data_IF_239449603990
#
_entry.id   IF_239449603990
#
_cell.length_a   1.000
_cell.length_b   1.000
_cell.length_c   1.000
_cell.angle_alpha   90.00
_cell.angle_beta   90.00
_cell.angle_gamma   90.00
#
_symmetry.space_group_name_H-M   'P 1'
#
loop_
_entity.id
_entity.type
_entity.pdbx_description
1 polymer ?
#
# COMPACT_ATOMS: atom_id res chain seq x y z
N UNK A 1 3.11 -4.05 2.86
CA UNK A 1 4.47 -3.82 4.67
C UNK A 1 4.61 -4.98 4.46
N UNK A 2 5.81 -5.18 4.79
CA UNK A 2 6.30 -6.27 5.47
C UNK A 2 7.20 -5.67 7.07
N UNK A 3 6.36 -7.02 8.16
CA UNK A 3 6.50 -6.48 9.56
C UNK A 3 7.91 -7.03 10.12
N UNK A 4 8.70 -6.16 11.00
CA UNK A 4 9.75 -6.96 11.03
C UNK A 4 9.96 -6.43 12.65
N UNK A 5 8.95 -6.49 13.30
CA UNK A 5 9.61 -6.05 14.79
C UNK A 5 8.35 -7.09 15.39
N UNK A 6 9.14 -7.86 16.50
CA UNK A 6 9.01 -9.19 17.38
C UNK A 6 7.46 -8.51 18.28
N UNK A 7 6.89 -7.21 18.11
CA UNK A 7 5.83 -7.16 19.04
C UNK A 7 4.60 -6.46 17.62
N UNK A 8 3.85 -6.66 17.73
CA UNK A 8 2.72 -7.11 16.30
C UNK A 8 2.65 -5.37 15.84
N UNK A 9 1.81 -5.64 14.39
CA UNK A 9 1.73 -3.78 14.24
C UNK A 9 0.33 -4.39 14.48
N UNK A 10 -0.58 -3.43 15.22
CA UNK A 10 -1.70 -3.27 15.41
C UNK A 10 -2.53 -2.07 14.67
N UNK A 11 -3.37 -1.85 14.12
CA UNK A 11 -3.91 -1.03 13.51
C UNK A 11 -4.61 0.07 14.83
N UNK A 12 -4.28 1.90 14.45
CA UNK A 12 -4.56 2.86 15.21
C UNK A 12 -3.27 3.11 16.16
N UNK A 13 -1.97 2.27 16.30
CA UNK A 13 -0.98 3.00 17.17
C UNK A 13 -0.16 3.32 16.37
N UNK A 14 0.37 5.09 16.78
CA UNK A 14 1.02 5.98 15.77
C UNK A 14 2.55 5.19 15.49
N UNK A 15 3.11 5.58 14.45
CA UNK A 15 4.48 4.89 14.21
C UNK A 15 5.17 6.38 13.80
N UNK A 16 6.84 6.12 13.61
CA UNK A 16 7.03 7.59 12.54
C UNK A 16 7.49 6.46 11.20
N UNK A 17 7.13 7.43 10.00
CA UNK A 17 7.08 6.97 8.37
C UNK A 17 8.89 8.02 8.36
N UNK A 18 9.34 6.99 7.20
CA UNK A 18 10.54 7.82 6.96
C UNK A 18 10.18 7.64 5.37
N UNK A 19 9.72 8.61 4.78
CA UNK A 19 9.82 8.26 3.22
C UNK A 19 10.47 9.43 2.31
N UNK A 20 11.10 9.21 1.20
CA UNK A 20 11.88 10.23 0.41
C UNK A 20 12.38 11.59 0.60
N UNK A 21 13.30 11.27 2.51
CA UNK A 21 13.78 11.80 2.71
C UNK A 21 13.39 12.95 3.88
N UNK A 22 11.87 12.45 4.03
CA UNK A 22 11.25 13.40 5.07
C UNK A 22 10.68 12.28 6.09
N UNK A 23 10.69 12.94 7.35
CA UNK A 23 10.31 12.20 8.08
C UNK A 23 9.06 12.35 9.18
N UNK A 24 8.12 11.91 8.83
CA UNK A 24 6.44 12.27 9.57
C UNK A 24 5.65 11.30 10.25
N UNK A 25 5.00 11.39 11.26
CA UNK A 25 4.17 10.66 12.07
C UNK A 25 2.91 10.14 11.36
N UNK A 26 2.69 9.12 12.01
CA UNK A 26 1.40 8.77 11.13
C UNK A 26 0.75 7.20 11.47
N UNK A 27 -0.06 6.75 11.10
CA UNK A 27 -0.48 5.38 11.93
C UNK A 27 -0.89 4.52 10.64
N UNK A 28 -1.08 3.45 11.32
CA UNK A 28 -1.60 2.15 10.22
C UNK A 28 -3.72 2.20 10.52
N UNK A 29 -3.95 2.72 9.16
CA UNK A 29 -5.45 2.49 9.82
C UNK A 29 -6.08 1.69 9.71
N UNK A 30 -5.69 0.81 8.90
CA UNK A 30 -6.39 -0.62 8.83
C UNK A 30 -5.63 -1.60 7.36
N UNK A 31 -5.41 -2.95 7.90
CA UNK A 31 -5.08 -4.35 7.34
C UNK A 31 -6.03 -4.57 6.27
N UNK A 32 -5.88 -4.50 5.09
CA UNK A 32 -6.57 -5.04 4.14
C UNK A 32 -6.76 -6.80 4.06
N UNK A 33 -5.55 -6.89 3.91
CA UNK A 33 -5.36 -8.82 4.10
C UNK A 33 -4.37 -8.77 4.22
N UNK A 34 -3.56 -9.80 4.80
CA UNK A 34 -2.15 -10.60 4.81
C UNK A 34 -1.61 -11.10 3.31
N UNK A 35 -0.92 -11.62 3.36
CA UNK A 35 -0.23 -12.42 2.10
C UNK A 35 0.51 -13.41 2.44
N UNK A 36 -0.19 -14.66 1.66
CA UNK A 36 0.76 -16.08 2.49
C UNK A 36 1.65 -15.92 1.65
N UNK A 37 3.00 -16.13 2.06
CA UNK A 37 4.30 -16.14 1.49
C UNK A 37 4.27 -17.16 1.01
N UNK A 38 4.15 -18.46 1.08
CA UNK A 38 3.68 -19.46 -0.33
C UNK A 38 2.95 -19.94 -0.91
N UNK A 39 1.76 -19.18 -0.92
CA UNK A 39 0.57 -19.47 -1.96
C UNK A 39 0.17 -18.06 -2.49
N UNK A 40 1.13 -17.46 -1.71
CA UNK A 40 0.47 -15.84 -2.16
C UNK A 40 -1.28 -15.40 -2.39
N UNK A 41 -1.83 -16.34 -1.67
CA UNK A 41 -3.03 -15.98 -0.66
C UNK A 41 -3.47 -14.84 -0.10
N UNK A 42 -4.85 -14.14 -0.17
CA UNK A 42 -4.65 -12.95 0.68
C UNK A 42 -6.01 -13.52 1.75
N UNK A 43 -5.56 -13.68 3.22
CA UNK A 43 -5.83 -13.91 3.91
C UNK A 43 -6.11 -12.64 5.29
N UNK A 44 -7.49 -12.76 5.52
CA UNK A 44 -8.12 -11.77 6.70
C UNK A 44 -6.84 -11.91 7.69
N UNK A 45 -6.81 -10.57 8.11
CA UNK A 45 -5.87 -10.24 9.37
C UNK A 45 -5.77 -8.50 10.38
N UNK A 46 -6.18 -8.74 11.60
CA UNK A 46 -6.38 -7.67 12.48
C UNK A 46 -4.93 -7.09 12.88
N UNK A 47 -3.76 -7.74 12.89
CA UNK A 47 -2.12 -7.59 12.97
C UNK A 47 -1.38 -8.47 12.12
N UNK A 48 -0.16 -7.62 11.99
CA UNK A 48 0.51 -8.61 11.24
C UNK A 48 2.09 -8.67 12.45
N UNK A 49 2.40 -10.03 12.40
CA UNK A 49 3.31 -10.72 13.45
C UNK A 49 4.72 -10.67 12.29
N UNK A 50 5.94 -10.82 12.51
CA UNK A 50 7.16 -10.66 12.55
C UNK A 50 7.39 -11.75 11.13
N UNK A 51 7.72 -10.77 10.24
CA UNK A 51 8.04 -11.14 8.99
C UNK A 51 6.68 -11.56 7.88
N UNK A 52 5.75 -11.28 8.82
CA UNK A 52 4.51 -10.89 7.95
C UNK A 52 4.19 -9.84 6.67
N UNK A 53 3.51 -10.31 6.18
CA UNK A 53 3.48 -9.42 5.05
C UNK A 53 1.55 -8.92 4.91
N UNK A 54 1.58 -7.66 4.58
CA UNK A 54 0.10 -7.18 4.64
C UNK A 54 -0.07 -5.94 3.35
N UNK A 55 -0.86 -5.68 2.79
CA UNK A 55 -1.47 -4.46 2.11
C UNK A 55 -1.95 -3.97 3.15
N UNK A 56 -1.86 -2.73 3.36
CA UNK A 56 -2.11 -1.85 4.67
C UNK A 56 -2.81 -0.22 4.19
N UNK A 57 -3.88 0.01 4.40
CA UNK A 57 -3.99 1.36 4.52
C UNK A 57 -3.15 2.28 5.43
N UNK A 58 -2.46 3.30 5.45
CA UNK A 58 -1.52 4.14 6.28
C UNK A 58 -2.25 5.77 6.19
N UNK A 59 -1.95 6.71 7.31
CA UNK A 59 -2.48 7.48 7.41
C UNK A 59 -1.39 8.09 8.02
N UNK A 60 -1.01 9.60 7.05
CA UNK A 60 0.70 10.60 8.21
C UNK A 60 0.20 12.39 8.64
N UNK A 61 0.66 12.28 9.22
CA UNK A 61 -0.09 13.80 9.52
C UNK A 61 0.36 14.87 8.53
N UNK A 62 1.54 15.13 8.10
CA UNK A 62 1.95 15.84 6.79
C UNK A 62 1.73 15.41 5.58
N UNK A 63 1.42 16.40 4.69
CA UNK A 63 1.49 16.04 3.53
C UNK A 63 3.39 15.32 3.05
N UNK A 64 2.77 14.57 1.49
CA UNK A 64 4.40 13.82 1.62
C UNK A 64 4.03 13.74 0.13
N UNK A 65 5.11 13.65 -0.06
CA UNK A 65 5.47 13.45 -1.94
C UNK A 65 5.98 12.16 -2.15
N UNK A 66 5.07 11.35 -2.71
CA UNK A 66 5.84 9.80 -3.38
C UNK A 66 5.41 9.64 -4.89
N UNK A 67 5.72 8.47 -5.36
CA UNK A 67 5.25 7.70 -6.22
C UNK A 67 5.13 6.90 -5.92
N UNK A 68 4.21 5.48 -6.66
CA UNK A 68 4.08 4.16 -6.88
C UNK A 68 5.27 3.52 -6.74
N UNK A 69 5.63 2.37 -5.91
CA UNK A 69 6.88 1.59 -5.94
C UNK A 69 7.45 1.29 -6.94
N UNK A 70 6.57 0.41 -8.17
CA UNK A 70 6.15 0.60 -9.30
C UNK A 70 6.86 1.21 -10.10
N UNK A 71 6.58 2.44 -10.37
CA UNK A 71 7.27 3.58 -10.72
C UNK A 71 8.82 4.10 -10.16
N UNK A 72 9.07 4.07 -9.10
CA UNK A 72 10.33 4.68 -8.56
C UNK A 72 10.26 4.01 -7.51
N UNK A 73 11.30 3.52 -7.06
CA UNK A 73 11.47 2.79 -5.89
C UNK A 73 12.23 3.45 -5.02
N UNK A 74 12.89 4.66 -5.38
CA UNK A 74 13.06 5.50 -4.02
C UNK A 74 12.21 6.23 -3.44
N UNK A 75 11.02 6.90 -4.36
CA UNK A 75 10.12 7.76 -3.94
C UNK A 75 8.82 6.64 -3.51
N UNK A 76 9.14 5.53 -3.84
CA UNK A 76 7.80 4.63 -3.33
C UNK A 76 7.94 3.90 -2.46
N UNK A 77 9.19 3.78 -1.57
CA UNK A 77 9.63 3.09 -0.27
C UNK A 77 9.64 4.02 1.06
N UNK A 78 9.28 3.01 1.93
CA UNK A 78 8.77 3.49 3.11
C UNK A 78 9.66 2.80 4.23
N UNK A 79 9.90 3.66 5.68
CA UNK A 79 10.45 2.72 6.69
C UNK A 79 9.42 3.00 8.26
N UNK A 80 9.00 2.24 8.56
CA UNK A 80 8.18 2.42 9.64
C UNK A 80 8.99 2.42 11.21
N UNK A 81 8.88 3.17 11.91
CA UNK A 81 10.11 3.23 13.17
C UNK A 81 9.39 3.09 14.32
N UNK A 82 9.75 2.47 15.08
CA UNK A 82 9.07 2.47 16.81
C UNK A 82 9.56 3.70 17.48
N UNK A 83 8.38 4.40 17.79
CA UNK A 83 8.66 5.94 18.28
C UNK A 83 9.13 5.85 19.59
N UNK A 84 9.07 4.59 20.50
CA UNK A 84 9.95 4.52 21.69
C UNK A 84 11.21 3.59 21.62
N UNK A 85 10.81 2.86 20.79
CA UNK A 85 12.56 2.13 21.11
C UNK A 85 13.52 2.80 19.58
N UNK A 86 13.12 3.34 19.19
CA UNK A 86 13.64 4.31 17.95
C UNK A 86 13.90 2.96 16.95
N UNK A 87 13.77 1.76 17.03
CA UNK A 87 14.35 0.56 15.97
C UNK A 87 13.31 0.79 15.28
N UNK A 88 13.78 0.12 13.79
CA UNK A 88 12.65 -0.37 12.53
C UNK A 88 11.94 -1.23 12.84
N UNK A 89 10.54 -0.75 12.42
CA UNK A 89 9.60 -1.66 12.94
C UNK A 89 8.87 -2.51 11.41
N UNK A 90 9.37 -1.46 10.74
CA UNK A 90 8.69 -2.49 8.98
C UNK A 90 9.38 -1.69 8.08
N UNK A 91 9.26 -1.54 6.95
CA UNK A 91 9.49 -1.72 5.52
C UNK A 91 7.72 -1.77 4.77
N UNK A 92 7.97 -0.70 3.70
CA UNK A 92 6.81 -0.80 3.13
C UNK A 92 7.27 -0.07 1.63
N UNK A 93 6.32 -0.71 0.17
CA UNK A 93 6.05 -0.37 -0.66
C UNK A 93 5.07 0.82 -1.04
N UNK A 94 5.11 1.79 -1.68
CA UNK A 94 3.69 2.39 -1.50
C UNK A 94 2.95 1.86 -3.30
N UNK A 95 1.58 1.41 -3.18
CA UNK A 95 1.16 0.73 -3.98
C UNK A 95 0.18 1.98 -4.68
N UNK A 96 -0.24 2.88 -4.10
CA UNK A 96 -1.47 4.03 -5.01
C UNK A 96 -1.99 4.78 -3.34
N UNK A 97 -2.07 5.83 -4.18
CA UNK A 97 -2.97 6.36 -2.77
C UNK A 97 -4.58 5.79 -2.46
N UNK A 98 -5.02 6.26 -1.11
CA UNK A 98 -6.39 5.05 -1.15
C UNK A 98 -7.85 5.76 -1.61
N UNK A 99 -7.65 6.99 -2.20
CA UNK A 99 -8.45 7.24 -3.18
C UNK A 99 -8.87 6.60 -4.21
N UNK A 100 -7.30 6.49 -5.07
CA UNK A 100 -6.99 5.90 -6.22
C UNK A 100 -7.30 4.38 -6.30
N UNK A 101 -6.73 3.69 -5.20
CA UNK A 101 -7.45 2.31 -4.88
C UNK A 101 -8.79 1.91 -5.04
N UNK A 102 -9.74 2.84 -4.55
CA UNK A 102 -10.97 2.69 -4.02
C UNK A 102 -11.70 2.64 -5.50
N UNK A 103 -11.15 4.06 -6.56
CA UNK A 103 -11.31 4.21 -7.76
C UNK A 103 -11.21 2.82 -8.44
N UNK A 104 -9.85 2.46 -8.43
CA UNK A 104 -9.73 0.86 -9.17
C UNK A 104 -10.35 -0.04 -9.25
N UNK A 105 -10.79 -0.19 -8.01
CA UNK A 105 -11.53 -1.74 -7.72
C UNK A 105 -12.91 -1.20 -8.30
N UNK A 106 -13.56 -0.56 -8.31
CA UNK A 106 -14.51 -0.09 -8.47
C UNK A 106 -14.57 0.22 -10.45
N UNK A 107 -13.59 0.38 -10.72
CA UNK A 107 -13.62 0.49 -12.60
C UNK A 107 -13.33 -1.37 -12.52
N UNK A 108 -12.58 -1.77 -12.18
CA UNK A 108 -12.50 -3.16 -12.23
C UNK A 108 -13.75 -3.72 -11.92
N UNK A 109 -14.52 -3.57 -10.85
CA UNK A 109 -16.10 -4.35 -11.13
C UNK A 109 -16.68 -3.94 -11.74
N UNK A 110 -16.80 -2.79 -12.28
CA UNK A 110 -17.97 -2.20 -13.48
C UNK A 110 -17.54 -2.70 -14.35
N UNK A 111 -15.93 -3.48 -14.99
CA UNK A 111 -15.43 -4.12 -16.23
C UNK A 111 -16.24 -5.33 -16.29
N UNK A 112 -16.07 -6.11 -14.74
CA UNK A 112 -16.52 -7.34 -15.02
C UNK A 112 -18.01 -7.28 -15.22
N UNK A 113 -18.55 -6.40 -14.52
CA UNK A 113 -20.11 -6.50 -14.91
C UNK A 113 -20.26 -6.19 -16.58
N UNK A 114 -19.56 -5.72 -17.07
CA UNK A 114 -19.90 -5.27 -18.19
C UNK A 114 -19.36 -6.23 -19.30
N UNK A 115 -18.75 -6.93 -19.00
CA UNK A 115 -17.79 -8.27 -19.39
C UNK A 115 -16.72 -7.96 -20.59
N UNK A 116 -15.72 -6.76 -19.80
CA UNK A 116 -14.60 -6.17 -20.40
C UNK A 116 -13.47 -7.13 -20.65
N UNK A 117 -12.89 -7.30 -21.64
CA UNK A 117 -11.23 -8.09 -21.58
C UNK A 117 -10.54 -7.10 -20.46
N UNK A 118 -9.60 -7.66 -20.07
CA UNK A 118 -8.45 -6.98 -19.29
C UNK A 118 -7.64 -5.88 -20.19
N UNK A 119 -7.41 -6.33 -21.72
CA UNK A 119 -7.04 -4.79 -22.24
C UNK A 119 -8.26 -4.07 -22.02
N UNK A 120 -9.50 -3.89 -22.04
CA UNK A 120 -10.27 -3.12 -22.73
C UNK A 120 -10.28 -2.16 -21.64
N UNK A 121 -10.56 -2.79 -20.17
CA UNK A 121 -10.18 -2.61 -18.77
C UNK A 121 -8.83 -1.38 -18.54
N UNK A 122 -7.65 -2.10 -19.02
CA UNK A 122 -6.54 -1.34 -19.23
C UNK A 122 -7.19 0.26 -19.97
N UNK A 123 -7.22 0.16 -21.29
CA UNK A 123 -7.88 1.55 -21.65
C UNK A 123 -8.41 2.21 -21.23
N UNK A 124 -9.51 1.45 -20.86
CA UNK A 124 -10.65 2.54 -19.84
C UNK A 124 -10.40 2.86 -18.57
N UNK A 125 -9.03 2.66 -17.66
CA UNK A 125 -8.91 3.19 -17.07
C UNK A 125 -7.76 4.42 -17.51
N UNK A 126 -6.79 3.76 -18.30
CA UNK A 126 -6.15 5.06 -18.97
C UNK A 126 -6.25 6.14 -19.66
N UNK A 127 -7.84 6.34 -19.96
CA UNK A 127 -8.26 7.18 -20.67
C UNK A 127 -8.83 8.24 -19.48
N UNK A 128 -9.79 7.60 -18.79
CA UNK A 128 -10.60 8.34 -17.51
C UNK A 128 -9.70 8.34 -16.34
N UNK A 129 -8.57 7.49 -16.22
CA UNK A 129 -7.95 7.84 -14.77
C UNK A 129 -6.67 7.97 -15.21
N UNK A 130 -6.26 9.19 -15.96
CA UNK A 130 -4.40 8.84 -16.63
C UNK A 130 -3.68 9.17 -14.71
N UNK A 131 -4.26 9.89 -13.95
CA UNK A 131 -3.46 10.18 -12.98
C UNK A 131 -2.97 9.09 -12.48
N UNK A 132 -3.38 8.02 -12.49
CA UNK A 132 -3.24 6.47 -11.76
C UNK A 132 -1.55 6.58 -12.82
N UNK A 133 -1.31 6.51 -13.27
CA UNK A 133 -0.03 6.26 -14.08
C UNK A 133 0.04 4.84 -13.98
N UNK A 134 -1.08 4.37 -14.79
CA UNK A 134 -1.55 2.91 -15.46
C UNK A 134 -0.14 2.15 -16.59
N UNK A 135 0.65 1.53 -16.09
CA UNK A 135 1.30 1.34 -17.36
C UNK A 135 1.09 -0.13 -18.19
N UNK A 136 1.36 0.34 -19.68
CA UNK A 136 0.83 -0.52 -20.68
C UNK A 136 1.00 -2.01 -20.53
N UNK A 137 0.13 -2.55 -20.93
CA UNK A 137 -0.02 -4.18 -20.93
C UNK A 137 1.20 -4.59 -22.03
N UNK A 138 2.46 -4.62 -21.98
CA UNK A 138 3.32 -5.05 -23.01
C UNK A 138 3.64 -6.49 -22.98
#
# INVERSE_FOLDING_TARGET
IVWMNEAPLVPGKEYVFKLGGKTVFGRIEKILHRVEVNSLEHLAAEQLSLNEIGLCRVVVNAPVVFDAYRICRGTGSLIIIDRLSNATAGAGMIAATAEADIELQRAHIEAVLLGMSEQDLHDFVTRHYPHWGVKPLA
#
